data_IF_880206714861
#
_entry.id   IF_880206714861
#
_cell.length_a   1.000
_cell.length_b   1.000
_cell.length_c   1.000
_cell.angle_alpha   90.00
_cell.angle_beta   90.00
_cell.angle_gamma   90.00
#
_symmetry.space_group_name_H-M   'P 1'
#
loop_
_entity.id
_entity.type
_entity.pdbx_description
1 polymer ?
#
# COMPACT_ATOMS: atom_id res chain seq x y z
N UNK A 1 38.42 -59.21 45.89
CA UNK A 1 37.04 -59.15 45.40
C UNK A 1 37.25 -57.30 44.69
N UNK A 2 37.21 -57.38 43.60
CA UNK A 2 37.56 -56.08 42.60
C UNK A 2 36.29 -56.00 42.02
N UNK A 3 35.42 -54.34 42.12
CA UNK A 3 34.69 -54.16 41.64
C UNK A 3 34.30 -53.57 40.77
N UNK A 4 33.87 -54.21 39.58
CA UNK A 4 33.88 -53.65 38.02
C UNK A 4 32.91 -52.55 38.23
N UNK A 5 32.64 -50.94 37.86
CA UNK A 5 32.03 -50.14 37.54
C UNK A 5 31.72 -50.16 36.46
N UNK A 6 30.46 -49.89 35.97
CA UNK A 6 29.82 -49.96 34.57
C UNK A 6 29.79 -48.37 34.25
N UNK A 7 30.10 -47.80 33.71
CA UNK A 7 29.81 -46.67 33.23
C UNK A 7 28.95 -46.38 32.04
N UNK A 8 27.77 -46.01 32.34
CA UNK A 8 26.90 -45.93 31.58
C UNK A 8 26.81 -44.54 30.56
N UNK A 9 27.65 -44.83 29.17
CA UNK A 9 27.48 -43.62 28.52
C UNK A 9 26.35 -43.01 28.16
N UNK A 10 25.24 -41.95 28.18
CA UNK A 10 24.30 -41.53 27.54
C UNK A 10 24.21 -40.97 26.20
N UNK A 11 23.93 -41.22 25.35
CA UNK A 11 24.13 -40.99 23.92
C UNK A 11 23.46 -39.71 23.65
N UNK A 12 23.05 -38.70 23.76
CA UNK A 12 22.26 -37.96 23.66
C UNK A 12 21.97 -37.43 21.88
N UNK A 13 20.65 -38.48 20.93
CA UNK A 13 20.68 -37.88 20.29
C UNK A 13 19.83 -36.57 19.91
N UNK A 14 20.90 -35.70 19.57
CA UNK A 14 20.33 -33.92 19.17
C UNK A 14 19.29 -34.19 17.94
N UNK A 15 17.90 -34.52 17.86
CA UNK A 15 17.32 -34.41 16.52
C UNK A 15 17.44 -33.17 15.65
N UNK A 16 18.30 -33.06 14.37
CA UNK A 16 18.21 -31.47 13.58
C UNK A 16 16.82 -31.77 13.15
N UNK A 17 16.19 -30.72 13.36
CA UNK A 17 15.17 -30.14 12.53
C UNK A 17 15.72 -29.51 12.17
N UNK A 18 15.06 -29.42 10.60
CA UNK A 18 15.51 -28.94 9.42
C UNK A 18 15.14 -27.34 9.86
N UNK A 19 15.54 -26.24 9.80
CA UNK A 19 14.73 -25.32 9.69
C UNK A 19 14.57 -25.11 8.18
N UNK A 20 13.16 -24.90 8.16
CA UNK A 20 12.68 -24.57 6.63
C UNK A 20 12.72 -23.35 6.17
N UNK A 21 13.76 -22.93 5.76
CA UNK A 21 14.40 -21.48 5.13
C UNK A 21 12.92 -20.88 4.18
N UNK A 22 12.39 -19.99 5.19
CA UNK A 22 10.92 -19.36 4.43
C UNK A 22 11.72 -18.82 3.09
N UNK A 23 11.16 -19.12 2.37
CA UNK A 23 11.09 -18.19 0.58
C UNK A 23 11.39 -16.79 0.79
N UNK A 24 12.28 -16.31 0.48
CA UNK A 24 11.98 -14.11 0.38
C UNK A 24 10.43 -13.86 -0.28
N UNK A 25 9.46 -13.19 0.43
CA UNK A 25 8.52 -12.12 -0.45
C UNK A 25 8.51 -12.01 -1.93
N UNK A 26 8.10 -12.52 -2.85
CA UNK A 26 8.07 -12.27 -4.19
C UNK A 26 7.25 -11.01 -5.00
N UNK A 27 7.57 -10.81 -5.83
CA UNK A 27 6.81 -9.59 -6.83
C UNK A 27 5.44 -10.16 -7.03
N UNK A 28 4.38 -9.56 -7.22
CA UNK A 28 3.47 -9.88 -7.94
C UNK A 28 3.21 -9.71 -9.38
N UNK A 29 3.87 -8.57 -9.82
CA UNK A 29 3.89 -8.03 -10.95
C UNK A 29 5.26 -8.39 -11.55
N UNK A 30 5.76 -9.01 -12.75
CA UNK A 30 6.89 -8.61 -13.28
C UNK A 30 7.69 -7.26 -13.98
N UNK A 31 8.66 -6.65 -13.73
CA UNK A 31 9.13 -5.77 -14.75
C UNK A 31 8.65 -4.87 -15.54
N UNK A 32 8.04 -3.29 -15.07
CA UNK A 32 7.02 -3.10 -16.51
C UNK A 32 7.93 -2.67 -18.02
N UNK A 33 7.83 -2.64 -18.82
CA UNK A 33 7.83 -2.28 -20.48
C UNK A 33 8.29 -0.65 -20.03
N UNK A 34 8.74 -0.19 -21.24
CA UNK A 34 8.47 1.24 -21.67
C UNK A 34 7.17 1.80 -21.82
N UNK A 35 6.84 2.58 -20.99
CA UNK A 35 5.95 3.39 -20.97
C UNK A 35 4.71 2.63 -20.29
N UNK A 36 5.19 1.26 -19.83
CA UNK A 36 4.18 0.80 -18.36
C UNK A 36 4.51 0.79 -17.35
N UNK A 37 3.61 0.93 -16.26
CA UNK A 37 3.65 0.65 -15.07
C UNK A 37 3.65 -0.88 -14.80
N UNK A 38 4.00 -0.96 -13.47
CA UNK A 38 3.78 -2.39 -12.42
C UNK A 38 3.03 -2.28 -11.43
N UNK A 39 2.57 -2.87 -11.16
CA UNK A 39 1.97 -3.27 -9.30
C UNK A 39 3.20 -3.50 -8.13
N UNK A 40 2.51 -3.08 -7.17
CA UNK A 40 3.62 -3.35 -6.23
C UNK A 40 3.37 -4.32 -4.96
N UNK A 41 2.38 -4.93 -5.42
CA UNK A 41 1.99 -5.97 -4.53
C UNK A 41 3.17 -6.69 -3.95
N UNK A 42 3.08 -7.75 -3.41
CA UNK A 42 4.41 -8.55 -2.79
C UNK A 42 3.33 -9.88 -2.47
N UNK A 43 3.60 -10.93 -2.37
CA UNK A 43 2.79 -12.36 -1.84
C UNK A 43 4.56 -13.17 -0.76
N UNK A 44 3.92 -12.99 0.53
CA UNK A 44 4.84 -14.25 0.84
C UNK A 44 4.33 -15.51 1.12
N UNK A 45 5.42 -16.79 0.64
CA UNK A 45 5.25 -17.77 0.14
C UNK A 45 4.47 -18.46 1.38
N UNK A 46 4.48 -17.50 2.48
CA UNK A 46 4.06 -18.94 3.62
C UNK A 46 2.02 -18.48 3.32
N UNK A 47 1.52 -19.76 2.66
CA UNK A 47 0.07 -19.55 2.21
C UNK A 47 -0.36 -20.22 3.66
N UNK A 48 -1.22 -20.37 3.72
CA UNK A 48 -2.31 -20.68 4.78
C UNK A 48 -4.10 -20.88 4.22
N UNK A 49 -4.79 -22.10 4.84
CA UNK A 49 -6.29 -22.42 4.58
C UNK A 49 -7.13 -21.08 5.39
N UNK A 50 -6.49 -19.93 6.37
CA UNK A 50 -7.36 -19.32 6.61
C UNK A 50 -6.54 -18.02 6.74
N UNK A 51 -7.26 -17.07 7.16
CA UNK A 51 -6.87 -15.28 7.20
C UNK A 51 -5.56 -15.43 8.26
N UNK A 52 -4.18 -15.85 7.87
CA UNK A 52 -3.51 -15.25 8.24
C UNK A 52 -2.22 -13.94 7.99
N UNK A 53 -2.01 -13.61 8.85
CA UNK A 53 -1.81 -11.74 8.62
C UNK A 53 -2.70 -10.83 9.41
N UNK A 54 -2.29 -10.16 9.43
CA UNK A 54 -3.11 -8.60 9.90
C UNK A 54 -4.38 -7.87 9.20
N UNK A 55 -5.41 -7.92 10.00
CA UNK A 55 -6.85 -8.12 9.29
C UNK A 55 -7.26 -6.43 9.99
N UNK A 56 -8.58 -6.23 9.49
CA UNK A 56 -9.07 -4.61 9.96
C UNK A 56 -9.05 -4.28 11.54
N UNK A 57 -9.00 -5.13 12.67
CA UNK A 57 -9.47 -4.65 13.33
C UNK A 57 -7.56 -4.69 14.18
N UNK A 58 -6.81 -5.51 13.82
CA UNK A 58 -5.58 -5.15 14.02
C UNK A 58 -4.45 -3.86 13.45
N UNK A 59 -5.67 -3.06 12.25
CA UNK A 59 -5.07 -1.87 11.82
C UNK A 59 -5.80 -0.84 12.14
N UNK A 60 -6.99 -1.20 12.53
CA UNK A 60 -7.76 0.19 13.49
C UNK A 60 -7.04 -0.09 15.01
N UNK A 61 -6.59 -0.94 15.59
CA UNK A 61 -5.81 -0.61 16.83
C UNK A 61 -4.91 -0.38 16.61
N UNK A 62 -3.97 -0.23 15.59
CA UNK A 62 -2.55 0.06 15.03
C UNK A 62 -2.36 1.78 15.07
N UNK A 63 -3.50 1.99 14.50
CA UNK A 63 -3.83 3.27 14.03
C UNK A 63 -4.37 4.16 14.38
N UNK A 64 -5.05 3.72 15.45
CA UNK A 64 -6.18 4.36 16.49
C UNK A 64 -7.00 4.44 15.52
N UNK A 65 -7.80 4.01 14.59
CA UNK A 65 -8.80 4.57 13.62
C UNK A 65 -10.12 4.45 14.48
N UNK A 66 -11.41 5.28 14.11
CA UNK A 66 -12.50 4.69 14.49
C UNK A 66 -13.42 3.78 13.78
N UNK A 67 -14.14 3.08 14.51
CA UNK A 67 -14.62 1.48 13.76
C UNK A 67 -15.80 2.13 12.66
N UNK A 68 -16.83 3.24 12.40
CA UNK A 68 -17.30 3.85 11.59
C UNK A 68 -17.35 5.35 11.72
N UNK A 69 -17.20 5.56 10.10
CA UNK A 69 -16.98 7.03 9.63
C UNK A 69 -17.00 6.56 8.02
N UNK A 70 -17.21 7.70 7.10
CA UNK A 70 -16.59 7.74 5.70
C UNK A 70 -18.00 7.45 5.13
N UNK A 71 -19.02 7.43 5.53
CA UNK A 71 -20.28 7.23 4.85
C UNK A 71 -20.89 8.29 3.57
N UNK A 72 -21.22 8.30 2.80
CA UNK A 72 -21.24 8.89 1.47
C UNK A 72 -19.69 8.99 0.68
N UNK A 73 -18.40 8.70 1.14
CA UNK A 73 -17.37 8.64 0.40
C UNK A 73 -17.07 7.81 -0.47
N UNK A 74 -16.68 7.92 -1.90
CA UNK A 74 -16.20 7.13 -2.42
C UNK A 74 -14.39 6.83 -2.84
N UNK A 75 -14.01 5.63 -2.78
CA UNK A 75 -12.81 5.61 -2.85
C UNK A 75 -12.77 5.00 -3.91
N UNK A 76 -12.01 5.37 -5.24
CA UNK A 76 -11.91 4.50 -6.43
C UNK A 76 -10.40 3.78 -5.94
N UNK A 77 -10.57 2.43 -6.78
CA UNK A 77 -9.25 1.62 -7.22
C UNK A 77 -9.70 1.67 -8.80
N UNK A 78 -7.64 2.50 -9.14
CA UNK A 78 -7.41 2.20 -10.39
C UNK A 78 -6.23 1.31 -10.43
N UNK A 79 -6.72 0.68 -11.58
CA UNK A 79 -5.75 -1.09 -11.49
C UNK A 79 -5.91 -1.42 -13.04
N UNK A 80 -4.76 -2.75 -13.74
CA UNK A 80 -4.97 -2.62 -14.87
C UNK A 80 -6.06 -4.18 -14.78
N UNK A 81 -6.64 -4.34 -16.02
CA UNK A 81 -7.12 -5.56 -17.02
C UNK A 81 -8.14 -5.93 -15.83
N UNK A 82 -8.75 -6.60 -15.76
CA UNK A 82 -10.16 -7.60 -15.61
C UNK A 82 -9.82 -8.15 -14.66
N UNK A 83 -10.56 -7.69 -13.18
CA UNK A 83 -10.54 -8.86 -12.00
C UNK A 83 -11.83 -9.15 -11.70
N UNK A 84 -11.86 -10.74 -12.51
CA UNK A 84 -13.17 -11.35 -12.76
C UNK A 84 -14.38 -11.26 -11.86
N UNK A 85 -13.12 -12.09 -9.92
CA UNK A 85 -14.00 -12.43 -9.01
C UNK A 85 -13.93 -11.43 -7.65
N UNK A 86 -13.57 -9.95 -8.26
CA UNK A 86 -13.14 -9.03 -7.51
C UNK A 86 -14.05 -8.74 -6.25
N UNK A 87 -15.57 -8.79 -6.55
CA UNK A 87 -16.66 -8.37 -6.26
C UNK A 87 -16.88 -9.88 -4.94
N UNK A 88 -17.07 -11.34 -5.38
CA UNK A 88 -16.94 -11.89 -4.98
C UNK A 88 -15.67 -12.11 -3.34
N UNK A 89 -14.76 -12.32 -4.10
CA UNK A 89 -13.56 -11.91 -3.39
C UNK A 89 -13.44 -11.44 -1.89
N UNK A 90 -13.81 -10.05 -2.46
CA UNK A 90 -13.64 -8.60 -1.62
C UNK A 90 -15.58 -9.39 -0.35
N UNK A 91 -16.30 -9.99 -0.91
CA UNK A 91 -17.59 -10.44 0.08
C UNK A 91 -17.06 -11.47 0.94
N UNK A 92 -16.21 -12.43 0.49
CA UNK A 92 -15.59 -13.63 1.26
C UNK A 92 -14.48 -13.06 2.54
N UNK A 93 -13.70 -11.91 2.10
CA UNK A 93 -13.09 -10.99 2.40
C UNK A 93 -14.03 -10.50 4.38
N UNK A 94 -14.71 -9.26 3.45
CA UNK A 94 -15.65 -8.87 4.83
C UNK A 94 -16.40 -9.42 5.27
N UNK A 95 -17.16 -10.59 4.77
CA UNK A 95 -18.25 -11.77 5.48
C UNK A 95 -16.65 -11.81 6.94
N UNK A 96 -15.82 -12.57 6.28
CA UNK A 96 -14.49 -13.11 7.14
C UNK A 96 -14.63 -12.28 8.51
N UNK A 97 -14.47 -10.67 8.44
CA UNK A 97 -14.11 -9.93 8.87
C UNK A 97 -15.29 -9.00 10.08
N UNK A 98 -16.23 -9.58 9.50
CA UNK A 98 -17.62 -9.06 10.06
C UNK A 98 -17.73 -7.38 9.58
N UNK A 99 -17.54 -7.32 8.58
CA UNK A 99 -17.22 -5.69 7.59
C UNK A 99 -18.66 -6.02 7.19
N UNK A 100 -19.71 -5.08 7.36
CA UNK A 100 -20.65 -4.69 5.97
C UNK A 100 -21.18 -5.01 4.49
N UNK A 101 -21.55 -5.94 3.92
CA UNK A 101 -21.50 -6.20 3.06
C UNK A 101 -21.29 -5.06 1.58
N UNK A 102 -20.26 -5.28 0.88
CA UNK A 102 -20.26 -3.93 -0.02
C UNK A 102 -20.56 -4.37 -1.17
N UNK A 103 -21.43 -4.46 -2.27
CA UNK A 103 -21.94 -5.18 -3.67
C UNK A 103 -22.48 -4.42 -4.62
N UNK A 104 -22.40 -4.32 -6.02
CA UNK A 104 -23.35 -4.03 -6.99
C UNK A 104 -24.41 -3.65 -6.40
N UNK A 105 -25.09 -4.94 -5.87
CA UNK A 105 -26.57 -5.04 -5.53
C UNK A 105 -26.95 -4.32 -4.65
N UNK A 106 -26.36 -3.61 -3.48
CA UNK A 106 -26.52 -2.38 -2.34
C UNK A 106 -25.89 -1.09 -2.88
N UNK A 107 -25.26 -1.02 -4.00
CA UNK A 107 -24.15 -0.15 -4.26
C UNK A 107 -23.23 0.79 -3.99
N UNK A 108 -22.85 -0.30 -2.78
CA UNK A 108 -21.53 0.08 -2.01
C UNK A 108 -20.37 -0.16 -3.17
N UNK A 109 -20.57 -1.18 -3.88
CA UNK A 109 -19.28 -1.80 -4.89
C UNK A 109 -19.81 -1.22 -6.48
N UNK A 110 -19.05 -0.81 -7.05
CA UNK A 110 -19.31 -0.44 -8.29
C UNK A 110 -17.73 -1.09 -9.57
N UNK A 111 -17.66 -1.58 -10.53
CA UNK A 111 -17.11 -2.24 -10.95
C UNK A 111 -17.08 -1.82 -12.79
N UNK A 112 -16.07 -1.26 -13.66
CA UNK A 112 -16.25 -0.39 -14.49
C UNK A 112 -15.04 -0.49 -15.39
N UNK A 113 -14.74 0.13 -17.02
CA UNK A 113 -13.16 0.09 -17.48
C UNK A 113 -13.43 1.28 -17.53
N UNK A 114 -12.11 1.30 -18.22
CA UNK A 114 -11.66 3.02 -18.10
C UNK A 114 -12.58 3.93 -18.52
N UNK A 115 -13.51 3.44 -19.53
CA UNK A 115 -14.37 4.35 -20.07
C UNK A 115 -15.62 4.99 -19.31
N UNK A 116 -15.68 4.28 -18.15
CA UNK A 116 -16.91 4.35 -17.14
C UNK A 116 -18.14 3.41 -16.77
N UNK A 117 -18.01 2.26 -18.54
CA UNK A 117 -19.00 1.40 -19.07
C UNK A 117 -18.88 -0.07 -18.01
N UNK A 118 -19.68 -0.31 -17.04
CA UNK A 118 -20.14 -1.63 -16.57
C UNK A 118 -19.59 -2.70 -17.86
N UNK A 119 -19.59 -2.49 -19.06
CA UNK A 119 -19.09 -3.94 -20.16
C UNK A 119 -18.99 -2.81 -21.88
N UNK A 120 -18.11 -3.30 -22.15
CA UNK A 120 -17.27 -4.80 -21.89
C UNK A 120 -15.80 -4.53 -21.39
N UNK A 121 -15.38 -5.18 -20.75
CA UNK A 121 -14.50 -5.16 -19.12
C UNK A 121 -12.99 -5.80 -19.94
N UNK A 122 -11.85 -5.01 -19.97
CA UNK A 122 -10.84 -5.57 -20.59
C UNK A 122 -10.62 -6.87 -20.13
N UNK A 123 -9.15 -7.52 -21.19
CA UNK A 123 -8.70 -8.87 -20.94
C UNK A 123 -8.30 -8.59 -19.26
N UNK A 124 -8.07 -9.70 -19.00
CA UNK A 124 -7.03 -9.93 -17.78
C UNK A 124 -5.64 -9.23 -18.15
N UNK A 125 -4.60 -8.83 -17.45
CA UNK A 125 -3.32 -8.67 -17.34
C UNK A 125 -2.41 -9.36 -15.95
N UNK A 126 -2.28 -10.39 -16.66
CA UNK A 126 -1.47 -11.43 -15.64
C UNK A 126 -1.69 -11.47 -14.14
N UNK A 127 -1.01 -11.14 -13.22
CA UNK A 127 -1.03 -11.42 -11.64
C UNK A 127 -1.94 -9.87 -11.59
N UNK A 128 -2.37 -9.03 -11.54
CA UNK A 128 -3.30 -8.16 -11.67
C UNK A 128 -4.58 -8.15 -10.34
N UNK A 129 -4.73 -9.42 -10.74
CA UNK A 129 -6.10 -9.50 -10.18
C UNK A 129 -5.60 -9.58 -8.52
N UNK A 130 -4.42 -10.01 -7.92
CA UNK A 130 -4.05 -10.10 -6.76
C UNK A 130 -3.75 -8.39 -6.05
N UNK A 131 -3.54 -7.93 -7.05
CA UNK A 131 -3.05 -6.34 -6.94
C UNK A 131 -4.72 -6.20 -6.42
N UNK A 132 -5.56 -5.71 -7.42
CA UNK A 132 -6.82 -5.19 -6.94
C UNK A 132 -7.42 -6.10 -5.74
N UNK A 133 -7.54 -7.40 -5.39
CA UNK A 133 -7.63 -8.04 -4.06
C UNK A 133 -7.33 -7.15 -3.04
N UNK A 134 -6.07 -6.79 -3.26
CA UNK A 134 -5.16 -6.11 -1.76
C UNK A 134 -5.80 -5.08 -1.93
N UNK A 135 -6.32 -3.99 -2.94
CA UNK A 135 -6.70 -2.49 -3.17
C UNK A 135 -7.90 -2.75 -1.92
N UNK A 136 -8.72 -3.48 -2.76
CA UNK A 136 -10.37 -3.47 -2.52
C UNK A 136 -10.39 -3.37 -1.03
N UNK A 137 -9.34 -5.03 -0.65
CA UNK A 137 -9.32 -5.20 0.95
C UNK A 137 -8.80 -4.34 2.07
N UNK A 138 -7.81 -3.67 1.62
CA UNK A 138 -6.96 -2.75 2.81
C UNK A 138 -7.54 -1.28 2.59
N UNK A 139 -8.49 -0.90 1.46
CA UNK A 139 -9.85 0.36 1.27
C UNK A 139 -10.81 0.06 2.39
N UNK A 140 -11.26 -1.01 2.21
CA UNK A 140 -12.14 -1.84 3.32
C UNK A 140 -11.98 -1.71 4.75
N UNK A 141 -10.93 -2.61 4.70
CA UNK A 141 -10.02 -2.59 6.51
C UNK A 141 -10.30 -1.19 7.14
N UNK A 142 -10.04 0.21 6.35
CA UNK A 142 -9.61 1.29 6.92
C UNK A 142 -10.86 1.78 6.69
N UNK A 143 -11.87 2.07 6.00
CA UNK A 143 -13.52 2.68 5.10
C UNK A 143 -14.05 1.64 5.33
N UNK A 144 -14.63 1.18 6.26
CA UNK A 144 -15.50 0.25 5.65
C UNK A 144 -17.17 0.24 5.76
N UNK A 145 -17.60 1.65 5.61
CA UNK A 145 -18.85 2.51 5.32
C UNK A 145 -18.49 3.05 3.92
N UNK A 146 -17.12 3.11 3.64
CA UNK A 146 -16.97 3.95 2.64
C UNK A 146 -17.67 3.09 0.92
N UNK A 147 -17.86 3.56 -0.10
CA UNK A 147 -18.30 3.31 -1.15
C UNK A 147 -17.27 2.54 -1.95
N UNK A 148 -17.19 1.77 -2.53
CA UNK A 148 -15.56 1.25 -3.83
C UNK A 148 -16.10 1.23 -5.00
N UNK A 149 -15.12 2.06 -6.27
CA UNK A 149 -15.77 2.57 -6.98
C UNK A 149 -14.04 1.45 -7.65
N UNK A 150 -14.16 0.31 -8.49
CA UNK A 150 -12.83 -0.47 -9.10
C UNK A 150 -12.84 0.27 -10.72
N UNK A 151 -12.06 0.99 -11.01
CA UNK A 151 -11.98 1.43 -12.36
C UNK A 151 -10.48 0.77 -13.20
N UNK A 152 -11.08 -0.80 -14.12
CA UNK A 152 -9.87 -1.23 -14.84
C UNK A 152 -9.40 -0.41 -16.29
N UNK A 153 -8.30 -0.37 -16.13
CA UNK A 153 -7.52 0.27 -17.28
C UNK A 153 -7.85 -1.04 -18.54
N UNK A 154 -7.27 -0.63 -19.85
CA UNK A 154 -7.32 -1.90 -20.66
C UNK A 154 -5.80 -2.15 -20.10
N UNK A 155 -4.94 -1.90 -20.20
CA UNK A 155 -3.61 -2.30 -19.98
C UNK A 155 -2.79 -1.50 -19.10
N UNK A 156 -1.44 -1.83 -18.83
CA UNK A 156 -0.90 -1.01 -17.65
C UNK A 156 0.03 0.18 -18.21
N UNK A 157 -0.69 0.75 -19.46
CA UNK A 157 -0.17 1.88 -20.24
C UNK A 157 0.28 3.17 -19.46
N UNK A 158 0.65 4.01 -19.48
CA UNK A 158 0.90 5.42 -18.58
C UNK A 158 -0.85 5.96 -19.06
N UNK A 159 -0.80 5.63 -20.45
CA UNK A 159 -2.18 6.24 -21.03
C UNK A 159 -3.60 5.94 -20.28
N UNK A 160 -3.55 4.27 -20.48
CA UNK A 160 -5.00 3.50 -19.98
C UNK A 160 -5.05 4.04 -18.65
N UNK A 161 -3.85 4.16 -17.44
CA UNK A 161 -4.12 4.16 -16.54
C UNK A 161 -4.27 5.56 -15.75
N UNK A 162 -4.19 6.51 -16.68
CA UNK A 162 -3.73 8.16 -16.65
C UNK A 162 -5.09 8.25 -16.65
N UNK A 163 -6.42 7.91 -18.15
CA UNK A 163 -7.62 8.11 -17.98
C UNK A 163 -8.37 7.26 -17.33
N UNK A 164 -8.21 6.38 -16.62
CA UNK A 164 -8.63 5.59 -15.75
C UNK A 164 -9.13 6.39 -14.55
N UNK A 165 -7.87 7.23 -14.00
CA UNK A 165 -7.84 8.06 -12.75
C UNK A 165 -8.73 9.05 -13.28
N UNK A 166 -9.17 9.65 -14.50
CA UNK A 166 -9.66 10.61 -14.70
C UNK A 166 -11.62 9.84 -14.91
N UNK A 167 -11.70 9.23 -15.29
CA UNK A 167 -12.88 8.41 -15.03
C UNK A 167 -13.16 8.24 -13.46
N UNK A 168 -12.26 7.76 -12.64
CA UNK A 168 -12.95 7.73 -11.21
C UNK A 168 -13.29 9.31 -10.87
N UNK A 169 -12.42 10.19 -11.13
CA UNK A 169 -12.99 11.15 -11.03
C UNK A 169 -13.96 11.61 -11.28
N UNK A 170 -14.52 11.63 -12.99
CA UNK A 170 -15.91 11.58 -13.50
C UNK A 170 -17.16 10.69 -12.84
N UNK A 171 -16.63 9.71 -12.21
CA UNK A 171 -17.83 9.01 -11.65
C UNK A 171 -18.43 9.59 -10.03
N UNK A 172 -17.43 10.18 -9.95
CA UNK A 172 -17.59 10.70 -8.50
C UNK A 172 -16.96 10.47 -6.96
N UNK A 173 -15.43 9.51 -7.51
CA UNK A 173 -14.67 9.50 -6.59
C UNK A 173 -14.22 10.70 -5.91
N UNK A 174 -14.07 10.14 -4.46
CA UNK A 174 -13.73 11.76 -3.34
C UNK A 174 -12.33 11.30 -2.86
N UNK A 175 -12.04 9.89 -3.43
CA UNK A 175 -10.23 9.55 -3.47
C UNK A 175 -10.03 8.86 -4.33
N UNK A 176 -8.99 8.63 -5.14
CA UNK A 176 -8.56 7.64 -5.61
C UNK A 176 -6.85 7.10 -5.73
N UNK A 177 -7.20 5.83 -5.75
CA UNK A 177 -5.71 5.06 -4.97
C UNK A 177 -5.46 4.43 -5.99
N UNK A 178 -4.02 4.71 -6.03
CA UNK A 178 -3.27 4.22 -7.23
C UNK A 178 -1.69 2.91 -6.78
N UNK A 179 -1.94 1.95 -6.79
CA UNK A 179 -1.10 0.78 -6.44
C UNK A 179 0.29 0.41 -7.26
N UNK A 180 0.49 1.10 -8.68
CA UNK A 180 1.32 0.92 -9.24
C UNK A 180 2.36 2.13 -9.22
N UNK A 181 3.44 2.10 -10.09
CA UNK A 181 4.48 2.78 -10.76
C UNK A 181 5.37 2.43 -12.00
N UNK A 182 6.33 3.29 -12.83
CA UNK A 182 7.28 3.03 -13.16
C UNK A 182 8.21 4.05 -12.58
N UNK A 183 9.85 4.15 -13.09
CA UNK A 183 10.71 4.91 -11.98
C UNK A 183 10.57 6.30 -13.22
N UNK A 184 10.29 7.51 -13.07
CA UNK A 184 10.24 8.59 -13.40
C UNK A 184 10.97 8.70 -14.29
N UNK A 185 10.51 9.22 -15.27
CA UNK A 185 11.22 9.87 -16.80
C UNK A 185 10.59 11.26 -17.49
N UNK A 186 10.99 11.77 -18.25
CA UNK A 186 10.39 12.86 -18.97
C UNK A 186 8.70 12.51 -19.75
N UNK A 187 8.79 11.15 -20.20
CA UNK A 187 7.52 10.41 -20.28
C UNK A 187 6.24 10.38 -19.70
N UNK A 188 6.85 9.67 -18.27
CA UNK A 188 5.61 9.74 -17.25
C UNK A 188 5.13 11.36 -16.70
N UNK A 189 6.26 12.53 -16.98
CA UNK A 189 5.65 13.65 -17.06
C UNK A 189 4.69 14.12 -17.74
N UNK A 190 4.47 13.52 -18.70
CA UNK A 190 3.50 14.33 -20.02
C UNK A 190 1.87 13.64 -19.39
N UNK A 191 2.00 12.70 -18.45
CA UNK A 191 0.66 11.88 -17.39
C UNK A 191 0.52 12.90 -16.34
N UNK A 192 0.81 13.85 -15.51
CA UNK A 192 0.92 14.44 -14.75
C UNK A 192 -0.22 15.25 -14.14
N UNK A 193 -1.11 15.60 -15.63
CA UNK A 193 -2.12 16.53 -15.47
C UNK A 193 -3.34 15.70 -15.15
N UNK A 194 -3.34 13.82 -15.44
CA UNK A 194 -4.65 13.45 -15.14
C UNK A 194 -4.88 13.11 -13.61
N UNK A 195 -3.56 13.46 -13.00
CA UNK A 195 -3.52 13.06 -11.51
C UNK A 195 -3.75 14.43 -10.41
N UNK A 196 -4.24 15.36 -11.42
CA UNK A 196 -4.49 16.91 -10.99
C UNK A 196 -6.06 16.84 -10.61
N UNK A 197 -6.90 17.15 -9.31
CA UNK A 197 -8.28 16.82 -9.56
C UNK A 197 -8.51 17.41 -8.14
N UNK A 198 -8.79 19.24 -8.38
CA UNK A 198 -8.82 19.43 -7.08
C UNK A 198 -10.41 19.50 -6.40
N UNK A 199 -10.74 19.30 -5.12
CA UNK A 199 -11.51 18.39 -4.48
C UNK A 199 -11.16 16.89 -4.40
N UNK A 200 -10.91 16.33 -5.11
CA UNK A 200 -10.45 14.87 -4.90
C UNK A 200 -8.51 14.61 -4.72
N UNK A 201 -8.70 13.71 -3.37
CA UNK A 201 -7.61 13.01 -2.68
C UNK A 201 -7.25 12.26 -3.95
N UNK A 202 -5.37 12.46 -4.38
CA UNK A 202 -4.96 11.11 -5.48
C UNK A 202 -4.05 10.98 -4.59
N UNK A 203 -3.32 9.60 -4.23
CA UNK A 203 -3.27 8.54 -3.41
C UNK A 203 -2.20 7.60 -4.32
N UNK A 204 -1.04 7.32 -4.49
CA UNK A 204 -0.22 6.47 -4.82
C UNK A 204 0.80 5.63 -4.47
N UNK A 205 1.27 4.39 -4.21
CA UNK A 205 2.33 3.96 -3.82
C UNK A 205 3.41 4.73 -4.34
N UNK A 206 4.37 4.28 -3.34
CA UNK A 206 5.96 5.39 -3.49
C UNK A 206 6.68 4.39 -4.16
N UNK A 207 6.47 2.75 -4.22
CA UNK A 207 7.45 1.51 -4.62
C UNK A 207 7.89 0.92 -3.81
N UNK A 208 8.60 -0.52 -4.54
CA UNK A 208 8.87 -1.49 -3.63
C UNK A 208 10.56 -1.69 -3.65
N UNK A 209 11.42 -1.22 -4.16
CA UNK A 209 12.87 -0.86 -5.07
C UNK A 209 13.59 -0.43 -4.02
N UNK A 210 13.28 0.22 -2.37
CA UNK A 210 13.75 1.00 -1.41
C UNK A 210 14.49 2.22 -1.74
N UNK A 211 15.50 2.91 -1.19
CA UNK A 211 15.76 3.75 -1.43
C UNK A 211 16.54 3.40 -3.31
N UNK A 212 16.20 4.53 -4.07
CA UNK A 212 16.27 4.93 -5.83
C UNK A 212 15.38 6.37 -6.38
N UNK A 213 15.73 6.30 -7.77
CA UNK A 213 15.10 7.27 -8.17
C UNK A 213 13.48 7.06 -8.28
N UNK A 214 12.60 8.21 -7.46
CA UNK A 214 11.21 8.11 -7.74
C UNK A 214 10.34 7.16 -8.47
N UNK A 215 9.15 7.05 -8.25
CA UNK A 215 8.36 6.41 -9.14
C UNK A 215 7.02 7.33 -9.71
N UNK A 216 7.03 7.36 -10.61
CA UNK A 216 5.26 7.82 -11.37
C UNK A 216 3.93 6.65 -10.73
N UNK A 217 3.01 7.35 -10.63
CA UNK A 217 2.61 8.74 -10.28
C UNK A 217 2.98 9.39 -9.06
N UNK A 218 3.57 9.08 -8.18
CA UNK A 218 3.94 8.87 -6.31
C UNK A 218 4.76 10.10 -6.43
N UNK A 219 5.50 10.47 -7.56
CA UNK A 219 6.40 11.47 -7.79
C UNK A 219 5.84 12.75 -7.75
N UNK A 220 4.39 13.00 -8.60
CA UNK A 220 4.10 14.82 -8.90
C UNK A 220 3.86 15.04 -7.39
N UNK A 221 3.51 16.20 -7.41
CA UNK A 221 3.74 16.98 -6.42
C UNK A 221 2.18 17.38 -5.89
N UNK A 222 1.09 17.17 -6.65
CA UNK A 222 -0.41 17.07 -6.68
C UNK A 222 -1.03 15.48 -5.99
N UNK A 223 -0.03 14.17 -5.99
CA UNK A 223 -0.57 13.39 -5.68
C UNK A 223 0.10 12.75 -3.95
N UNK A 224 -0.35 12.52 -3.41
CA UNK A 224 0.06 11.93 -1.88
C UNK A 224 1.07 10.92 -2.21
N UNK A 225 2.11 10.55 -2.09
CA UNK A 225 2.87 9.30 -1.94
C UNK A 225 2.82 8.93 -0.70
N UNK A 226 2.69 6.91 -0.89
CA UNK A 226 2.62 6.38 0.48
C UNK A 226 3.83 5.59 0.39
N UNK A 227 4.35 5.71 1.06
CA UNK A 227 5.45 4.98 1.91
C UNK A 227 5.06 3.78 2.76
N UNK A 228 6.37 2.70 3.32
CA UNK A 228 6.07 1.55 3.71
C UNK A 228 6.68 1.30 5.43
N UNK A 229 5.79 0.90 5.98
CA UNK A 229 6.26 0.42 6.92
C UNK A 229 6.53 -1.05 7.12
N UNK A 230 7.28 -1.61 8.47
CA UNK A 230 7.27 -2.91 9.19
C UNK A 230 6.72 -3.12 10.17
N UNK A 231 5.44 -3.39 10.45
CA UNK A 231 4.21 -3.12 11.98
C UNK A 231 4.71 -4.67 12.75
N UNK A 232 4.85 -4.60 13.87
CA UNK A 232 4.46 -5.32 15.27
C UNK A 232 4.19 -4.89 16.05
N UNK A 233 3.32 -5.95 16.32
CA UNK A 233 2.87 -6.19 18.01
C UNK A 233 3.65 -5.39 19.07
N UNK A 234 3.54 -5.27 20.07
CA UNK A 234 4.61 -4.54 21.35
C UNK A 234 4.01 -4.24 22.50
N UNK A 235 4.68 -4.92 23.24
CA UNK A 235 4.50 -4.05 25.08
C UNK A 235 4.72 -2.86 25.15
N UNK A 236 4.14 -2.02 24.77
CA UNK A 236 4.17 -0.24 25.23
C UNK A 236 2.50 0.53 24.95
N UNK A 237 2.56 1.53 25.66
CA UNK A 237 0.97 2.08 25.64
C UNK A 237 0.22 2.17 24.41
N UNK A 238 1.27 1.99 23.13
CA UNK A 238 0.26 1.61 21.58
C UNK A 238 0.02 0.35 21.58
N UNK A 239 0.73 -0.47 22.17
CA UNK A 239 0.44 -1.89 21.84
C UNK A 239 1.22 -2.47 20.43
N UNK A 240 1.52 -1.64 19.63
CA UNK A 240 2.32 -1.37 18.29
C UNK A 240 3.59 -0.91 18.45
N UNK A 241 4.54 -1.32 17.24
CA UNK A 241 5.88 -0.54 17.09
C UNK A 241 5.87 -0.61 15.40
N UNK A 242 6.34 0.32 14.73
CA UNK A 242 6.78 0.57 13.98
C UNK A 242 8.32 0.95 13.26
N UNK A 243 8.75 0.37 12.29
CA UNK A 243 10.08 0.59 11.73
C UNK A 243 9.78 0.90 10.19
N UNK A 244 11.09 1.94 9.39
CA UNK A 244 10.64 1.66 8.06
C UNK A 244 10.89 -0.05 7.41
N UNK A 245 9.93 0.03 6.54
CA UNK A 245 10.29 -1.13 5.81
C UNK A 245 11.04 -0.93 4.54
N UNK A 246 11.82 -2.45 4.52
CA UNK A 246 13.18 -2.23 3.24
C UNK A 246 12.58 -1.93 2.46
N UNK A 247 11.77 -2.35 1.51
CA UNK A 247 11.23 -2.49 0.25
C UNK A 247 10.69 -0.83 0.09
N UNK A 248 10.12 -0.08 0.85
CA UNK A 248 9.62 1.48 0.65
C UNK A 248 10.48 1.91 -0.08
N UNK A 249 9.89 2.87 -1.14
CA UNK A 249 10.71 3.03 -1.94
C UNK A 249 10.66 4.65 -1.41
N UNK A 250 11.99 5.02 -1.29
CA UNK A 250 12.01 6.93 -1.18
C UNK A 250 13.12 7.33 -2.40
N UNK A 251 13.49 8.97 -2.53
CA UNK A 251 14.11 9.62 -3.50
C UNK A 251 13.96 10.50 -3.80
N UNK A 252 14.61 11.33 -4.27
CA UNK A 252 14.83 13.19 -4.86
C UNK A 252 14.58 12.85 -6.14
N UNK A 253 13.66 13.55 -6.78
CA UNK A 253 13.27 14.03 -8.17
C UNK A 253 13.61 14.27 -8.93
N UNK A 254 14.44 13.90 -10.09
CA UNK A 254 15.07 14.71 -10.85
C UNK A 254 14.42 15.35 -11.86
N UNK A 255 12.87 15.23 -12.08
CA UNK A 255 12.36 15.43 -12.83
C UNK A 255 11.35 16.82 -12.37
N UNK A 256 10.24 16.78 -10.99
CA UNK A 256 9.62 16.99 -10.53
C UNK A 256 10.13 18.29 -9.37
N UNK A 257 9.80 19.42 -10.07
CA UNK A 257 10.39 20.73 -8.61
C UNK A 257 9.95 20.33 -7.22
N UNK A 258 10.39 20.42 -6.09
CA UNK A 258 9.98 20.66 -5.02
C UNK A 258 8.98 21.60 -4.39
N UNK A 259 7.94 21.03 -3.88
CA UNK A 259 6.45 21.83 -4.24
C UNK A 259 6.99 23.09 -2.46
N UNK A 260 6.70 23.95 -2.44
CA UNK A 260 6.81 24.96 -1.82
C UNK A 260 6.35 24.31 -0.09
N UNK A 261 5.63 23.49 0.15
CA UNK A 261 5.57 22.69 1.32
C UNK A 261 6.30 22.00 2.06
N UNK A 262 7.12 21.11 0.96
CA UNK A 262 8.20 20.23 1.23
C UNK A 262 9.45 21.06 2.28
N UNK A 263 10.25 21.20 3.23
CA UNK A 263 11.26 21.94 3.68
C UNK A 263 12.04 20.83 4.00
N UNK A 264 12.39 19.73 3.49
CA UNK A 264 13.32 19.08 3.64
C UNK A 264 14.84 19.32 2.81
N UNK A 265 16.00 19.17 3.39
CA UNK A 265 17.27 20.03 3.07
C UNK A 265 17.90 19.62 1.65
N UNK A 266 18.14 18.24 1.51
CA UNK A 266 19.23 18.02 0.71
C UNK A 266 18.92 17.35 -0.46
N UNK A 267 17.46 17.29 -0.33
CA UNK A 267 17.30 17.24 -2.28
C UNK A 267 16.39 18.50 -2.91
N UNK A 268 16.88 18.72 -4.04
CA UNK A 268 16.46 19.70 -4.59
C UNK A 268 15.36 19.77 -5.74
N UNK A 269 14.77 18.41 -5.43
CA UNK A 269 13.43 18.35 -6.40
C UNK A 269 12.40 17.46 -5.29
N UNK A 270 11.45 17.36 -5.70
CA UNK A 270 10.15 16.45 -5.26
C UNK A 270 10.51 15.38 -4.51
N UNK A 271 10.69 15.20 -3.11
CA UNK A 271 11.38 14.21 -2.28
C UNK A 271 9.62 13.26 -1.75
N UNK A 272 10.37 12.09 -2.12
CA UNK A 272 9.15 11.02 -1.65
C UNK A 272 9.20 9.81 -0.69
N UNK A 273 8.65 9.45 0.51
CA UNK A 273 6.98 9.76 0.46
C UNK A 273 6.49 10.89 1.06
N UNK A 274 5.21 11.20 1.41
CA UNK A 274 4.70 12.19 2.18
C UNK A 274 4.05 11.33 3.89
N UNK A 275 3.41 10.36 3.38
CA UNK A 275 2.95 9.41 4.72
C UNK A 275 3.11 8.14 4.53
N UNK A 276 2.90 6.70 5.90
CA UNK A 276 2.95 6.05 5.13
C UNK A 276 2.60 4.98 6.08
N UNK A 277 2.20 3.66 5.72
CA UNK A 277 1.14 2.17 6.44
C UNK A 277 1.93 1.52 6.03
N UNK A 278 1.46 0.01 6.88
CA UNK A 278 1.92 -1.32 6.96
C UNK A 278 2.33 -1.42 5.38
N UNK A 279 3.66 -1.93 5.35
CA UNK A 279 3.70 -2.57 3.72
C UNK A 279 4.64 -3.91 3.75
N UNK A 280 5.32 -4.03 4.94
CA UNK A 280 6.12 -5.02 4.97
C UNK A 280 5.79 -6.76 4.47
N UNK A 281 5.61 -7.63 3.61
CA UNK A 281 4.79 -8.84 3.25
C UNK A 281 5.10 -9.79 4.69
N UNK A 282 6.52 -9.63 5.02
CA UNK A 282 6.91 -10.94 6.59
C UNK A 282 6.20 -10.17 7.50
N UNK A 283 5.20 -9.15 8.23
CA UNK A 283 4.30 -9.01 8.62
C UNK A 283 3.13 -9.18 8.54
N UNK A 284 2.94 -8.90 7.29
CA UNK A 284 1.85 -9.84 6.19
C UNK A 284 0.24 -8.92 6.56
N UNK A 285 -0.13 -8.66 5.02
CA UNK A 285 -1.94 -8.53 5.34
C UNK A 285 -2.55 -10.10 4.59
N UNK A 286 -3.54 -10.55 5.49
CA UNK A 286 -4.19 -10.97 5.17
C UNK A 286 -5.48 -10.33 4.23
N UNK A 287 -5.32 -11.24 2.60
CA UNK A 287 -6.20 -11.21 1.44
C UNK A 287 -6.48 -12.21 0.75
N UNK A 288 -7.80 -11.92 0.39
CA UNK A 288 -8.43 -13.39 0.08
C UNK A 288 -8.34 -13.43 -1.65
N UNK A 289 -8.15 -13.71 -2.64
CA UNK A 289 -8.36 -13.86 -4.10
C UNK A 289 -8.30 -15.01 -4.68
N UNK A 290 -9.02 -15.49 -5.44
CA UNK A 290 -9.58 -16.58 -6.24
C UNK A 290 -9.13 -16.83 -7.81
N UNK A 291 -9.10 -15.78 -8.60
CA UNK A 291 -8.16 -15.90 -9.87
C UNK A 291 -7.35 -16.06 -10.13
N UNK A 292 -6.33 -15.44 -9.60
CA UNK A 292 -4.72 -16.07 -9.97
C UNK A 292 -4.24 -17.05 -8.71
N UNK A 293 -4.77 -16.69 -7.18
CA UNK A 293 -4.57 -17.67 -5.97
C UNK A 293 -5.36 -18.12 -5.68
N UNK A 294 -5.73 -19.29 -4.93
CA UNK A 294 -6.67 -20.28 -4.54
C UNK A 294 -7.32 -19.67 -2.97
N UNK A 295 -7.33 -18.36 -2.66
CA UNK A 295 -8.24 -18.54 -1.53
C UNK A 295 -6.91 -16.95 -0.74
N UNK A 296 -6.76 -17.02 0.80
CA UNK A 296 -6.42 -16.38 1.72
C UNK A 296 -5.04 -16.27 1.10
N UNK A 297 -4.39 -15.39 1.15
CA UNK A 297 -3.05 -15.16 0.90
C UNK A 297 -2.61 -13.79 2.12
N UNK A 298 -0.80 -14.16 2.00
CA UNK A 298 -0.14 -12.98 3.23
C UNK A 298 0.60 -11.98 1.53
N UNK A 299 0.11 -10.78 1.86
CA UNK A 299 0.67 -9.69 0.78
C UNK A 299 1.03 -8.45 2.04
N UNK A 300 1.83 -7.94 0.97
CA UNK A 300 2.31 -6.33 1.28
C UNK A 300 3.25 -5.59 -0.03
N UNK A 301 4.07 -4.83 0.07
CA UNK A 301 4.30 -3.52 -0.70
C UNK A 301 3.71 -2.37 -0.53
N UNK A 302 3.74 -1.37 -0.75
CA UNK A 302 3.25 -0.15 -0.82
C UNK A 302 2.04 0.04 -1.55
N UNK A 303 1.58 -1.04 -2.35
CA UNK A 303 0.50 -1.21 -2.63
C UNK A 303 -0.31 -1.82 -1.52
N UNK A 304 -0.16 -2.18 -0.90
CA UNK A 304 -0.96 -2.14 0.94
C UNK A 304 -1.28 -1.00 1.67
N UNK A 305 -0.30 0.18 1.57
CA UNK A 305 -0.09 1.32 2.59
C UNK A 305 -0.96 2.34 1.61
N UNK A 306 -1.26 2.46 0.31
CA UNK A 306 -1.60 3.48 -0.01
C UNK A 306 -3.61 3.79 -0.18
N UNK A 307 -3.54 1.98 -1.02
CA UNK A 307 -5.75 2.17 -0.23
C UNK A 307 -6.03 2.05 0.88
N UNK A 308 -5.32 1.66 2.12
CA UNK A 308 -5.76 2.34 3.48
C UNK A 308 -5.16 3.52 3.63
N UNK A 309 -4.18 4.28 3.40
CA UNK A 309 -4.47 5.92 3.70
C UNK A 309 -5.10 6.45 2.28
N UNK A 310 -5.55 6.00 1.71
CA UNK A 310 -6.53 6.17 0.58
C UNK A 310 -8.38 6.17 1.36
N UNK A 311 -8.22 5.49 2.31
CA UNK A 311 -9.50 4.71 3.32
C UNK A 311 -9.18 5.69 4.58
N UNK A 312 -8.40 5.98 4.98
CA UNK A 312 -7.76 6.75 6.55
C UNK A 312 -8.42 8.41 5.80
N UNK A 313 -8.20 8.47 4.77
CA UNK A 313 -8.73 9.77 4.22
C UNK A 313 -10.04 10.20 3.94
N UNK A 314 -10.66 9.34 3.22
CA UNK A 314 -12.15 9.50 2.87
C UNK A 314 -12.98 9.09 4.63
N UNK A 315 -12.20 7.99 5.39
CA UNK A 315 -12.79 7.29 6.71
C UNK A 315 -12.86 9.31 7.54
N UNK A 316 -11.65 10.36 7.34
CA UNK A 316 -11.66 11.81 8.16
C UNK A 316 -12.82 12.19 7.14
N UNK A 317 -13.03 11.74 6.44
CA UNK A 317 -14.33 13.06 5.45
C UNK A 317 -13.85 14.19 4.98
N UNK A 318 -12.73 14.50 4.50
CA UNK A 318 -11.83 15.66 4.32
C UNK A 318 -11.02 15.73 3.13
N UNK A 319 -12.15 15.00 2.43
CA UNK A 319 -10.71 14.57 0.86
C UNK A 319 -10.98 16.40 0.47
N UNK A 320 -11.91 16.91 0.27
CA UNK A 320 -11.59 18.47 -0.40
C UNK A 320 -10.75 19.57 0.15
N UNK A 321 -10.09 18.39 1.23
CA UNK A 321 -8.64 19.40 1.95
C UNK A 321 -7.22 19.07 1.07
N UNK A 322 -7.63 18.07 0.39
CA UNK A 322 -6.12 17.55 -0.59
C UNK A 322 -6.19 17.95 -1.78
N UNK A 323 -5.77 18.87 -2.17
CA UNK A 323 -5.51 19.90 -3.31
C UNK A 323 -3.61 18.60 -3.78
N UNK A 324 -3.11 18.88 -2.66
CA UNK A 324 -1.58 17.84 -3.01
C UNK A 324 -1.46 17.18 -1.26
N UNK A 325 -0.21 16.78 -0.79
CA UNK A 325 -0.31 16.01 0.15
C UNK A 325 0.39 17.64 1.17
N UNK A 326 0.10 18.36 1.19
CA UNK A 326 0.52 19.79 1.86
C UNK A 326 0.23 19.72 3.61
N UNK A 327 -1.14 19.50 3.53
CA UNK A 327 -1.94 18.81 4.79
C UNK A 327 -1.18 17.97 5.92
N UNK A 328 -0.78 17.04 4.81
CA UNK A 328 0.30 16.02 6.20
C UNK A 328 1.14 16.40 6.52
N UNK A 329 1.94 17.56 6.07
CA UNK A 329 3.32 18.05 6.41
C UNK A 329 2.76 19.41 7.54
N UNK A 330 1.82 20.32 6.88
CA UNK A 330 0.95 20.94 8.11
C UNK A 330 0.57 20.34 9.34
N UNK A 331 0.08 19.06 8.93
CA UNK A 331 -0.67 18.21 10.95
C UNK A 331 0.56 17.01 10.90
N UNK A 332 1.93 17.13 10.43
CA UNK A 332 2.55 15.70 10.94
C UNK A 332 3.01 15.56 12.42
N UNK A 333 2.68 16.76 13.30
CA UNK A 333 2.91 16.11 14.48
C UNK A 333 1.70 15.37 15.25
N UNK A 334 0.61 15.09 14.29
CA UNK A 334 -0.13 14.07 14.73
C UNK A 334 0.01 12.62 14.40
N UNK A 335 1.23 12.64 13.25
CA UNK A 335 1.37 11.25 13.21
C UNK A 335 2.00 10.62 13.92
N UNK A 336 2.12 8.69 13.86
CA UNK A 336 2.97 8.52 14.64
C UNK A 336 4.52 8.33 14.14
N UNK A 337 5.58 9.08 14.38
CA UNK A 337 6.59 9.21 13.50
C UNK A 337 7.54 7.89 14.07
N UNK A 338 8.17 8.13 12.46
CA UNK A 338 8.64 6.26 12.48
C UNK A 338 10.80 6.77 12.45
N UNK A 339 11.15 6.35 13.78
CA UNK A 339 12.51 6.95 13.55
C UNK A 339 13.53 5.66 13.79
N UNK A 340 13.39 4.63 12.84
CA UNK A 340 14.06 3.53 13.07
C UNK A 340 14.11 2.85 11.86
N UNK A 341 15.28 2.24 11.29
CA UNK A 341 14.97 1.54 9.84
C UNK A 341 16.02 2.28 8.89
N UNK A 342 16.20 1.64 7.53
CA UNK A 342 16.27 2.14 6.94
C UNK A 342 15.88 1.17 5.19
N UNK A 343 15.83 1.71 4.21
CA UNK A 343 15.20 1.27 2.52
C UNK A 343 16.68 0.97 2.16
N UNK A 344 17.57 1.39 2.64
CA UNK A 344 19.37 0.55 1.47
C UNK A 344 18.66 -0.55 1.23
N UNK A 345 18.61 -0.64 -0.31
CA UNK A 345 18.80 -2.02 -0.75
C UNK A 345 20.12 -2.08 -1.62
N UNK A 346 19.98 -1.33 -2.86
CA UNK A 346 21.06 -1.38 -3.94
C UNK A 346 21.52 -0.14 -3.86
N UNK A 347 20.87 1.23 -3.54
CA UNK A 347 22.02 2.37 -3.70
C UNK A 347 22.02 2.84 -2.17
N UNK A 348 22.87 4.12 -1.84
CA UNK A 348 22.98 3.95 -0.66
C UNK A 348 23.06 5.34 -0.25
N UNK A 349 22.15 5.82 0.60
CA UNK A 349 22.13 7.61 0.27
C UNK A 349 23.55 8.04 2.02
N UNK A 350 23.81 7.10 1.97
CA UNK A 350 24.83 8.23 3.11
C UNK A 350 24.32 7.86 4.52
N UNK A 351 23.02 7.32 4.78
CA UNK A 351 22.79 7.41 6.17
C UNK A 351 21.73 8.46 6.43
N UNK A 352 21.22 9.55 5.70
CA UNK A 352 20.58 10.29 5.81
C UNK A 352 19.40 10.58 5.59
N UNK A 353 18.35 11.38 6.11
CA UNK A 353 16.93 11.28 6.18
C UNK A 353 16.18 10.56 4.84
N UNK A 354 17.22 10.47 3.78
CA UNK A 354 16.32 10.08 2.46
C UNK A 354 15.90 8.46 2.41
N UNK A 355 17.22 7.75 3.20
CA UNK A 355 17.11 6.48 3.20
C UNK A 355 16.55 6.09 4.22
N UNK A 356 16.67 6.68 5.80
CA UNK A 356 16.62 5.97 6.86
C UNK A 356 15.37 6.87 7.78
N UNK A 357 15.08 6.06 8.84
CA UNK A 357 13.93 6.59 9.52
C UNK A 357 15.07 7.76 10.77
N UNK A 358 14.19 9.10 10.48
CA UNK A 358 14.99 9.60 11.58
C UNK A 358 13.64 11.03 11.89
N UNK A 359 13.72 11.38 13.03
CA UNK A 359 12.73 12.23 14.00
C UNK A 359 12.46 13.17 13.19
N UNK A 360 11.15 13.37 12.88
CA UNK A 360 10.31 14.11 11.74
C UNK A 360 10.07 13.47 10.30
N UNK A 361 10.76 14.52 9.18
CA UNK A 361 10.21 13.79 8.15
C UNK A 361 11.41 12.98 7.66
N UNK A 362 11.00 12.09 7.06
CA UNK A 362 11.83 10.92 6.21
C UNK A 362 11.78 10.53 4.92
N UNK A 363 12.87 10.00 4.06
CA UNK A 363 12.31 9.75 2.49
C UNK A 363 10.84 8.36 2.85
N UNK A 364 11.68 7.48 3.63
CA UNK A 364 10.89 6.11 3.30
C UNK A 364 9.62 6.20 3.86
N UNK A 365 8.88 6.93 5.05
CA UNK A 365 7.69 6.84 5.82
C UNK A 365 7.35 8.31 5.74
N UNK A 366 7.97 9.26 4.27
CA UNK A 366 7.35 10.91 4.89
C UNK A 366 7.26 11.21 6.34
N UNK A 367 5.73 11.68 6.86
CA UNK A 367 6.02 12.46 8.17
C UNK A 367 5.58 11.56 9.07
N UNK A 368 5.26 9.61 8.85
CA UNK A 368 4.45 8.54 9.11
C UNK A 368 3.75 8.34 9.10
N UNK A 369 3.18 7.52 10.05
CA UNK A 369 1.54 6.51 9.92
C UNK A 369 0.74 7.22 10.20
N UNK A 370 -0.41 6.92 10.37
CA UNK A 370 -2.01 7.80 11.04
C UNK A 370 -1.82 7.04 12.53
N UNK A 371 -2.28 8.12 13.30
CA UNK A 371 -2.50 8.01 14.85
C UNK A 371 -4.05 8.90 14.81
N UNK A 372 -4.77 8.19 14.71
CA UNK A 372 -6.25 8.53 14.18
C UNK A 372 -6.32 9.35 13.09
N UNK A 373 -7.33 10.23 12.92
CA UNK A 373 -7.88 10.97 12.39
C UNK A 373 -7.64 12.81 12.20
N UNK A 374 -6.54 13.06 13.43
CA UNK A 374 -6.74 14.51 13.38
C UNK A 374 -5.50 14.75 12.90
N UNK A 375 -5.13 14.46 11.30
CA UNK A 375 -3.96 14.52 10.46
C UNK A 375 -4.94 14.90 9.09
N UNK A 376 -5.58 13.80 9.00
CA UNK A 376 -6.48 13.38 8.00
C UNK A 376 -7.66 14.51 7.92
#
# INVERSE_FOLDING_TARGET
MRRLGFLAVLIVLAALVPSVASAAPRDVCGPAAPGFARCYAKVDSRHGLRAAGYGPADLRSAYRLPDTGGAGETIAIVDAGDAPTAEADLAVYRQTYGLPPCTTANGCFRKVNQHGDPAPLPPRQGSWPVETALDLDMASAACSQCKLLLVEGDDASFEALAVSVDTAVKLGATVVSNSYGATESRQSNDFAAHYRHPGVAIVASSGDSGFAAPSFPAVYSSVIAVGGTSLSKADNARGWTESVWKGASSGCSAWVAKPAWQKDPNCPGRTVADVSAVADPVTGLAVYETTVATGWILTGGTSASAPFVAGVIALAGHHDQYPDASRLYAQAGQLNDIVRGDNVQYEECGGDYLCTGVPGYDGPTGNGTPNGLAAF
#
